data_IF_795625289718
#
_entry.id   IF_795625289718
#
_cell.length_a   1.000
_cell.length_b   1.000
_cell.length_c   1.000
_cell.angle_alpha   90.00
_cell.angle_beta   90.00
_cell.angle_gamma   90.00
#
_symmetry.space_group_name_H-M   'P 1'
#
loop_
_entity.id
_entity.type
_entity.pdbx_description
1 polymer ?
#
# COMPACT_ATOMS: atom_id res chain seq x y z
N UNK A 1 36.63 5.21 15.40
CA UNK A 1 37.93 5.65 15.48
C UNK A 1 37.88 7.52 15.26
N UNK A 2 38.49 7.79 16.09
CA UNK A 2 39.18 9.60 15.48
C UNK A 2 40.74 9.23 15.78
N UNK A 3 41.00 9.65 14.74
CA UNK A 3 42.83 9.53 14.66
C UNK A 3 42.95 11.26 14.08
N UNK A 4 43.98 11.65 15.08
CA UNK A 4 45.18 12.90 14.35
C UNK A 4 45.93 12.74 13.35
N UNK A 5 46.19 12.82 12.31
CA UNK A 5 46.69 13.20 11.13
C UNK A 5 47.73 14.10 11.31
N UNK A 6 48.96 14.05 10.89
CA UNK A 6 49.59 15.38 10.58
C UNK A 6 50.05 15.10 8.91
N UNK A 7 49.77 16.09 8.50
CA UNK A 7 50.08 16.65 7.04
C UNK A 7 51.03 16.84 7.08
N UNK A 8 52.55 16.06 6.55
CA UNK A 8 54.22 16.26 6.77
C UNK A 8 54.25 17.21 5.13
N UNK A 9 52.92 16.86 4.26
CA UNK A 9 53.47 17.34 3.13
C UNK A 9 53.08 19.26 2.84
N UNK A 10 52.64 20.00 4.21
CA UNK A 10 52.84 21.61 4.59
C UNK A 10 53.83 22.13 4.44
N UNK A 11 53.69 23.57 3.91
CA UNK A 11 55.47 24.04 3.94
C UNK A 11 55.56 24.31 5.38
N UNK A 12 57.03 23.97 5.35
CA UNK A 12 57.53 24.40 6.76
C UNK A 12 57.09 25.51 7.76
N UNK A 13 56.95 25.64 8.79
CA UNK A 13 55.81 26.96 9.74
C UNK A 13 54.04 26.37 9.80
N UNK A 14 53.64 25.41 8.82
CA UNK A 14 51.91 25.04 8.92
C UNK A 14 51.42 24.02 9.33
N UNK A 15 51.71 23.37 10.88
CA UNK A 15 51.07 21.70 11.06
C UNK A 15 49.66 21.94 10.58
N UNK A 16 49.04 22.15 9.25
CA UNK A 16 47.59 21.66 9.00
C UNK A 16 46.83 20.12 10.14
N UNK A 17 46.40 20.34 11.03
CA UNK A 17 45.97 18.91 11.67
C UNK A 17 44.44 18.57 11.05
N UNK A 18 44.63 17.48 10.03
CA UNK A 18 43.52 16.80 9.79
C UNK A 18 42.95 15.71 10.88
N UNK A 19 41.43 15.92 11.33
CA UNK A 19 40.54 15.39 12.02
C UNK A 19 40.35 13.86 10.82
N UNK A 20 40.96 12.79 10.68
CA UNK A 20 40.23 11.55 10.52
C UNK A 20 39.05 11.17 11.27
N UNK A 21 38.00 10.64 10.56
CA UNK A 21 36.61 9.93 11.29
C UNK A 21 36.62 9.12 10.73
N UNK A 22 37.19 7.55 11.36
CA UNK A 22 36.55 6.27 10.59
C UNK A 22 35.60 5.59 11.60
N UNK A 23 34.49 4.93 10.99
CA UNK A 23 33.41 3.72 12.00
C UNK A 23 33.56 2.80 11.09
N UNK A 24 33.77 1.57 12.11
CA UNK A 24 33.80 0.43 12.03
C UNK A 24 32.13 -0.23 11.57
N UNK A 25 32.05 -1.10 10.40
CA UNK A 25 30.78 -1.15 9.90
C UNK A 25 30.67 -2.63 9.13
N UNK A 26 30.24 -3.03 9.62
CA UNK A 26 30.33 -4.85 9.39
C UNK A 26 32.02 -5.10 8.78
N UNK A 27 32.66 -5.10 10.06
CA UNK A 27 34.13 -5.81 9.70
C UNK A 27 34.72 -4.84 8.95
N UNK A 28 34.50 -3.82 8.21
CA UNK A 28 35.20 -2.49 7.17
C UNK A 28 35.16 -1.69 8.02
N UNK A 29 36.67 -0.77 7.90
CA UNK A 29 36.92 0.15 8.50
C UNK A 29 36.41 1.74 6.96
N UNK A 30 35.35 2.59 7.53
CA UNK A 30 34.59 3.09 6.58
C UNK A 30 34.97 5.05 6.80
N UNK A 31 35.31 5.37 6.09
CA UNK A 31 35.31 6.92 6.19
C UNK A 31 33.76 7.67 6.24
N UNK A 32 33.41 8.51 7.11
CA UNK A 32 32.04 9.64 6.67
C UNK A 32 31.21 9.05 6.27
N UNK A 33 31.75 9.44 4.87
CA UNK A 33 31.27 9.46 2.99
C UNK A 33 30.94 8.41 2.52
N UNK A 34 31.96 7.65 2.70
CA UNK A 34 31.70 5.92 2.46
C UNK A 34 30.38 5.21 3.53
N UNK A 35 30.49 5.57 4.99
CA UNK A 35 29.15 5.17 5.79
C UNK A 35 27.96 5.62 5.01
N UNK A 36 28.16 6.84 4.84
CA UNK A 36 26.63 7.21 4.36
C UNK A 36 26.42 6.82 2.58
N UNK A 37 27.22 6.15 2.00
CA UNK A 37 27.12 6.04 1.07
C UNK A 37 26.67 4.35 1.01
N UNK A 38 27.16 3.22 1.79
CA UNK A 38 26.90 2.11 1.89
C UNK A 38 25.34 1.85 2.85
N UNK A 39 24.87 3.05 3.49
CA UNK A 39 23.58 3.21 4.26
C UNK A 39 22.84 3.10 2.78
N UNK A 40 23.22 4.11 2.35
CA UNK A 40 22.13 4.62 1.45
C UNK A 40 21.92 3.35 0.23
N UNK A 41 23.23 2.89 0.12
CA UNK A 41 23.01 1.27 -1.34
C UNK A 41 22.06 0.23 -0.09
N UNK A 42 22.44 0.18 0.90
CA UNK A 42 21.28 -0.72 1.52
C UNK A 42 20.09 0.15 2.35
N UNK A 43 19.79 1.06 2.11
CA UNK A 43 18.05 1.33 1.82
C UNK A 43 17.92 0.90 1.00
N UNK A 44 18.42 1.21 -0.35
CA UNK A 44 17.64 1.37 -1.50
C UNK A 44 17.55 -0.51 -2.17
N UNK A 45 18.22 -1.27 -1.83
CA UNK A 45 18.08 -2.26 -1.59
C UNK A 45 16.97 -3.20 -0.46
N UNK A 46 16.81 -2.60 0.25
CA UNK A 46 16.27 -3.34 1.34
C UNK A 46 15.01 -2.67 0.80
N UNK A 47 14.55 -1.22 0.47
CA UNK A 47 12.82 -1.03 0.14
C UNK A 47 13.15 -1.61 -1.29
N UNK A 48 13.68 -2.54 -2.51
CA UNK A 48 12.90 -3.19 -3.63
C UNK A 48 13.26 -4.55 -3.33
N UNK A 49 13.77 -5.15 -2.07
CA UNK A 49 13.25 -6.62 -1.48
C UNK A 49 11.82 -5.96 -0.97
N UNK A 50 11.62 -5.00 0.00
CA UNK A 50 10.26 -5.20 0.36
C UNK A 50 9.35 -5.26 -0.82
N UNK A 51 9.41 -4.25 -1.74
CA UNK A 51 8.75 -4.20 -3.39
C UNK A 51 8.38 -5.37 -3.53
N UNK A 52 9.63 -6.03 -3.57
CA UNK A 52 9.18 -7.38 -4.59
C UNK A 52 8.24 -8.50 -3.58
N UNK A 53 8.51 -8.29 -2.23
CA UNK A 53 7.78 -9.56 -1.17
C UNK A 53 6.59 -8.82 -0.95
N UNK A 54 5.99 -7.33 -1.23
CA UNK A 54 4.97 -7.00 -1.45
C UNK A 54 4.00 -7.53 -2.96
N UNK A 55 4.73 -7.24 -4.09
CA UNK A 55 4.15 -8.06 -4.82
C UNK A 55 3.84 -9.44 -5.15
N UNK A 56 4.80 -10.36 -4.41
CA UNK A 56 4.59 -11.75 -4.48
C UNK A 56 3.31 -12.13 -3.47
N UNK A 57 2.96 -11.21 -2.44
CA UNK A 57 2.48 -11.65 -1.44
C UNK A 57 0.49 -11.06 -2.01
N UNK A 58 0.48 -9.98 -3.04
CA UNK A 58 -0.57 -9.57 -3.27
C UNK A 58 -0.65 -10.42 -4.68
N UNK A 59 0.26 -10.76 -5.86
CA UNK A 59 -0.22 -11.72 -6.38
C UNK A 59 -0.74 -13.13 -5.95
N UNK A 60 0.01 -13.46 -4.98
CA UNK A 60 -0.58 -14.43 -4.03
C UNK A 60 -2.01 -14.48 -3.66
N UNK A 61 -2.11 -13.33 -2.77
CA UNK A 61 -3.55 -13.26 -2.38
C UNK A 61 -4.65 -12.92 -4.20
N UNK A 62 -4.17 -12.57 -5.15
CA UNK A 62 -4.78 -12.64 -6.28
C UNK A 62 -5.20 -14.02 -6.94
N UNK A 63 -3.76 -14.79 -6.54
CA UNK A 63 -4.19 -16.16 -7.06
C UNK A 63 -5.13 -17.39 -6.17
N UNK A 64 -5.02 -17.08 -5.30
CA UNK A 64 -5.76 -18.08 -4.07
C UNK A 64 -7.32 -17.46 -3.89
N UNK A 65 -7.79 -18.75 -2.84
CA UNK A 65 -8.99 -18.41 -2.47
C UNK A 65 -9.03 -17.08 -1.50
N UNK A 66 -8.71 -15.72 -1.42
CA UNK A 66 -9.26 -15.00 -0.94
C UNK A 66 -9.79 -14.48 -2.30
N UNK A 67 -9.84 -14.28 -3.71
CA UNK A 67 -10.36 -13.48 -4.83
C UNK A 67 -11.20 -13.59 -4.71
N UNK A 68 -11.33 -15.34 -4.60
CA UNK A 68 -12.81 -15.92 -4.99
C UNK A 68 -14.00 -16.05 -3.90
N UNK A 69 -13.44 -15.71 -2.30
CA UNK A 69 -14.29 -15.36 -1.23
C UNK A 69 -14.57 -13.64 -1.52
N UNK A 70 -13.82 -13.22 -2.03
CA UNK A 70 -13.93 -11.56 -2.31
C UNK A 70 -15.59 -11.54 -2.91
N UNK A 71 -15.18 -12.04 -4.27
CA UNK A 71 -16.20 -11.98 -5.40
C UNK A 71 -17.13 -12.46 -4.72
N UNK A 72 -17.43 -13.68 -4.02
CA UNK A 72 -18.74 -14.46 -3.69
C UNK A 72 -19.08 -13.34 -2.93
N UNK A 73 -18.60 -12.47 -1.81
CA UNK A 73 -18.80 -11.52 -0.76
C UNK A 73 -19.55 -10.32 -1.41
N UNK A 74 -19.01 -9.47 -2.46
CA UNK A 74 -19.14 -8.48 -2.93
C UNK A 74 -20.29 -9.29 -4.20
N UNK A 75 -20.79 -10.33 -4.62
CA UNK A 75 -22.22 -10.71 -4.96
C UNK A 75 -23.14 -11.12 -4.11
N UNK A 76 -22.61 -11.40 -2.72
CA UNK A 76 -23.71 -11.63 -2.36
C UNK A 76 -24.47 -10.05 -1.34
N UNK A 77 -23.46 -9.33 -1.32
CA UNK A 77 -23.79 -8.21 -0.93
C UNK A 77 -24.50 -6.85 -1.73
N UNK A 78 -24.30 -7.17 -3.14
CA UNK A 78 -24.87 -6.54 -4.66
C UNK A 78 -26.23 -7.48 -4.21
N UNK A 79 -26.70 -8.58 -4.24
CA UNK A 79 -27.86 -9.31 -4.21
C UNK A 79 -28.86 -8.54 -2.96
N UNK A 80 -27.83 -8.41 -1.62
CA UNK A 80 -28.79 -8.20 -0.86
C UNK A 80 -29.24 -6.61 -1.01
N UNK A 81 -28.10 -5.67 -0.81
CA UNK A 81 -28.89 -4.32 -1.66
C UNK A 81 -30.15 -4.37 -2.34
N UNK A 82 -29.86 -4.79 -3.69
CA UNK A 82 -31.15 -5.34 -4.34
C UNK A 82 -32.19 -5.35 -3.74
N UNK A 83 -32.40 -6.84 -2.93
CA UNK A 83 -33.37 -7.16 -2.45
C UNK A 83 -33.73 -6.16 -1.76
N UNK A 84 -33.02 -5.34 -0.73
CA UNK A 84 -33.60 -4.25 -0.12
C UNK A 84 -33.99 -3.11 0.10
N UNK A 85 -33.85 -2.52 -1.67
CA UNK A 85 -34.38 -1.79 -2.61
C UNK A 85 -35.85 -2.15 -3.05
N UNK A 86 -35.99 -3.37 -3.75
CA UNK A 86 -36.80 -3.99 -3.91
C UNK A 86 -37.84 -3.78 -2.86
N UNK A 87 -37.69 -4.39 -1.64
CA UNK A 87 -38.75 -4.01 -0.30
C UNK A 87 -38.66 -2.61 0.09
N UNK A 88 -37.77 -1.87 -0.02
CA UNK A 88 -38.07 -0.41 0.19
C UNK A 88 -39.29 0.01 -0.92
N UNK A 89 -39.05 -0.32 -2.04
CA UNK A 89 -39.56 0.10 -3.50
C UNK A 89 -41.33 0.04 -3.15
N UNK A 90 -41.33 -1.15 -2.53
CA UNK A 90 -42.74 -1.93 -1.98
C UNK A 90 -43.53 -0.97 -0.80
N UNK A 91 -42.61 -0.25 -0.20
CA UNK A 91 -43.33 0.38 1.28
C UNK A 91 -43.22 1.92 0.66
N UNK A 92 -44.74 2.42 0.64
CA UNK A 92 -44.64 4.00 0.12
C UNK A 92 -44.85 4.73 2.19
N UNK A 93 -44.26 5.68 1.56
CA UNK A 93 -44.51 6.82 3.03
C UNK A 93 -45.89 7.14 2.98
N UNK A 94 -46.10 7.94 4.20
CA UNK A 94 -48.16 8.57 3.83
C UNK A 94 -47.76 10.14 2.80
N UNK A 95 -46.46 10.62 2.69
CA UNK A 95 -46.26 11.17 1.82
C UNK A 95 -46.14 10.48 -0.09
N UNK A 96 -45.93 9.49 -0.08
CA UNK A 96 -46.57 8.81 -1.52
C UNK A 96 -44.71 8.60 -1.66
N UNK A 97 -43.83 9.28 -1.40
CA UNK A 97 -42.41 8.77 -1.47
C UNK A 97 -41.87 7.38 -0.79
N UNK A 98 -41.21 6.47 -2.39
CA UNK A 98 -39.96 5.49 -2.09
C UNK A 98 -38.77 5.38 -2.27
N UNK A 99 -38.29 4.69 -1.15
CA UNK A 99 -36.27 4.80 -1.02
C UNK A 99 -35.89 4.07 -1.77
N UNK A 100 -35.16 4.25 -2.44
CA UNK A 100 -33.95 3.54 -2.82
C UNK A 100 -32.82 3.59 -2.28
N UNK A 101 -32.00 2.18 -1.89
CA UNK A 101 -30.80 2.20 -1.54
C UNK A 101 -29.74 1.93 -2.63
N UNK A 102 -28.88 2.79 -3.10
CA UNK A 102 -27.84 2.35 -3.84
C UNK A 102 -26.27 2.08 -3.16
N UNK A 103 -25.94 1.06 -3.45
CA UNK A 103 -24.84 0.92 -3.34
C UNK A 103 -23.31 1.34 -4.55
N UNK A 104 -22.66 2.54 -4.46
CA UNK A 104 -21.98 3.35 -5.28
C UNK A 104 -20.59 2.26 -5.28
N UNK A 105 -19.76 2.21 -5.93
CA UNK A 105 -18.26 2.09 -5.84
C UNK A 105 -17.67 3.41 -5.69
N UNK A 106 -16.40 3.10 -5.05
CA UNK A 106 -15.95 4.23 -4.64
C UNK A 106 -14.93 4.80 -6.19
N UNK A 107 -14.57 6.21 -6.51
CA UNK A 107 -13.90 6.22 -7.34
C UNK A 107 -12.26 6.13 -6.53
N UNK A 108 -10.93 6.12 -7.54
CA UNK A 108 -9.74 6.03 -7.02
C UNK A 108 -9.38 7.34 -6.09
N UNK A 109 -9.04 7.59 -5.59
CA UNK A 109 -8.28 8.84 -4.57
C UNK A 109 -6.80 9.03 -5.15
N UNK A 110 -5.91 8.24 -6.27
CA UNK A 110 -4.35 8.62 -6.62
C UNK A 110 -4.24 7.83 -8.05
N UNK A 111 -3.23 8.13 -8.39
CA UNK A 111 -2.85 7.85 -9.77
C UNK A 111 -2.82 6.51 -9.94
N UNK A 112 -2.10 5.96 -8.21
CA UNK A 112 -1.41 4.56 -8.80
C UNK A 112 -2.64 3.18 -8.14
N UNK A 113 -4.11 4.47 -7.72
CA UNK A 113 -4.93 3.32 -7.30
C UNK A 113 -6.27 3.28 -8.51
N UNK A 114 -7.03 1.65 -8.44
CA UNK A 114 -7.66 1.17 -9.54
C UNK A 114 -8.81 2.09 -8.87
N UNK A 115 -10.12 2.49 -9.41
CA UNK A 115 -11.67 2.60 -9.45
C UNK A 115 -11.93 1.49 -9.31
N UNK A 116 -12.61 1.27 -8.00
CA UNK A 116 -13.67 -0.05 -7.66
C UNK A 116 -14.17 -0.92 -8.54
N UNK A 117 -14.69 -0.56 -9.40
CA UNK A 117 -15.31 -0.98 -10.67
C UNK A 117 -14.18 -1.63 -11.38
N UNK A 118 -13.34 -1.14 -11.45
CA UNK A 118 -11.96 -1.73 -12.25
C UNK A 118 -11.25 -2.95 -11.81
N UNK A 119 -11.16 -2.55 -10.24
CA UNK A 119 -10.20 -4.00 -9.30
C UNK A 119 -11.60 -4.71 -8.97
N UNK A 120 -12.51 -4.70 -8.77
CA UNK A 120 -13.64 -5.58 -9.28
C UNK A 120 -13.66 -6.66 -10.13
N UNK A 121 -13.26 -5.92 -11.49
CA UNK A 121 -13.45 -6.49 -12.88
C UNK A 121 -12.12 -7.40 -12.73
N UNK A 122 -11.05 -6.43 -11.90
CA UNK A 122 -10.08 -7.74 -12.38
C UNK A 122 -9.60 -9.08 -11.69
N UNK A 123 -10.46 -9.02 -10.72
CA UNK A 123 -10.36 -9.79 -9.59
C UNK A 123 -12.12 -10.95 -9.82
N UNK A 124 -12.47 -10.30 -10.98
CA UNK A 124 -13.18 -11.48 -11.27
C UNK A 124 -12.82 -11.77 -12.71
N UNK A 125 -11.44 -11.52 -13.09
CA UNK A 125 -11.11 -12.14 -14.18
C UNK A 125 -10.89 -13.46 -13.97
N UNK A 126 -11.00 -14.92 -14.86
CA UNK A 126 -10.30 -15.87 -14.76
C UNK A 126 -8.64 -15.84 -14.74
N UNK A 127 -8.19 -16.92 -13.54
CA UNK A 127 -6.89 -16.58 -13.35
C UNK A 127 -6.00 -17.18 -14.69
N UNK A 128 -6.25 -18.35 -15.82
CA UNK A 128 -5.72 -18.21 -17.33
C UNK A 128 -5.98 -17.06 -18.03
N UNK A 129 -6.64 -16.26 -17.59
CA UNK A 129 -6.95 -14.66 -18.92
C UNK A 129 -6.11 -13.98 -17.77
N UNK A 130 -5.79 -13.53 -16.37
CA UNK A 130 -4.68 -12.31 -15.83
C UNK A 130 -3.57 -12.51 -16.45
N UNK A 131 -3.56 -11.16 -17.23
CA UNK A 131 -1.82 -10.85 -17.59
C UNK A 131 -0.98 -10.71 -16.70
N UNK A 132 0.21 -10.78 -17.20
CA UNK A 132 0.80 -9.97 -15.74
C UNK A 132 1.06 -8.35 -15.66
N UNK A 133 0.45 -8.00 -16.38
CA UNK A 133 0.25 -6.25 -16.48
C UNK A 133 -1.05 -6.19 -15.73
N UNK A 134 -2.11 -7.01 -15.52
CA UNK A 134 -3.22 -7.39 -14.49
C UNK A 134 -2.74 -7.29 -13.21
N UNK A 135 -2.34 -8.69 -13.14
CA UNK A 135 -1.42 -8.55 -11.31
C UNK A 135 -0.64 -7.27 -11.15
N UNK A 136 0.31 -7.16 -11.69
CA UNK A 136 0.94 -5.75 -11.47
C UNK A 136 -0.11 -4.27 -11.07
N UNK A 137 -0.76 -4.80 -12.04
CA UNK A 137 -1.85 -2.92 -11.71
C UNK A 137 -2.70 -2.91 -10.09
N UNK A 138 -2.98 -4.72 -10.06
CA UNK A 138 -3.81 -5.14 -8.83
C UNK A 138 -2.71 -4.48 -7.12
N UNK A 139 -1.54 -5.69 -7.82
CA UNK A 139 -0.36 -5.20 -6.75
C UNK A 139 -0.14 -3.52 -6.00
N UNK A 140 0.00 -2.74 -7.50
CA UNK A 140 0.17 -1.23 -7.01
C UNK A 140 -1.00 -0.42 -6.39
N UNK A 141 -2.32 -1.17 -6.86
CA UNK A 141 -3.53 -0.22 -6.43
C UNK A 141 -3.48 -0.63 -4.63
N UNK A 142 -3.43 -1.93 -4.55
CA UNK A 142 -3.42 -2.56 -3.04
C UNK A 142 -1.87 -2.01 -2.08
N UNK A 143 -0.78 -2.00 -2.71
CA UNK A 143 0.56 -0.86 -1.77
C UNK A 143 0.25 0.10 -1.82
N UNK A 144 -0.24 0.73 -3.29
CA UNK A 144 -0.93 2.02 -2.63
C UNK A 144 -1.63 2.85 -1.63
N UNK A 145 -2.90 1.87 -1.32
CA UNK A 145 -3.67 1.41 0.03
C UNK A 145 -3.34 1.40 1.27
N UNK A 146 -2.32 0.39 1.10
CA UNK A 146 -1.33 0.25 2.41
C UNK A 146 -0.75 1.65 2.47
N UNK A 147 -0.21 1.75 1.79
CA UNK A 147 0.88 3.26 2.36
C UNK A 147 0.21 3.94 2.46
N UNK A 148 -1.04 4.53 2.46
CA UNK A 148 -1.89 5.48 2.61
C UNK A 148 -2.40 5.34 3.57
N UNK A 149 -2.93 3.79 4.31
CA UNK A 149 -3.20 3.76 5.43
C UNK A 149 -2.27 3.51 6.73
N UNK A 150 -0.95 3.35 6.19
CA UNK A 150 0.04 3.77 7.41
C UNK A 150 0.50 5.02 7.31
N UNK A 151 0.20 6.05 6.41
CA UNK A 151 0.60 7.39 6.80
C UNK A 151 -0.73 7.82 7.71
N UNK A 152 -1.64 7.73 7.34
CA UNK A 152 -2.74 7.96 8.09
C UNK A 152 -2.82 7.35 9.31
N UNK A 153 -2.23 6.18 9.55
CA UNK A 153 -2.19 5.37 10.95
C UNK A 153 -0.90 6.32 11.81
N UNK A 154 -0.23 6.49 10.97
CA UNK A 154 1.21 7.40 11.88
C UNK A 154 0.79 8.87 11.89
N UNK A 155 -0.05 9.88 11.13
CA UNK A 155 -0.68 10.76 11.62
C UNK A 155 -1.49 10.54 12.65
N UNK A 156 -2.06 9.65 13.08
CA UNK A 156 -3.39 9.74 14.06
C UNK A 156 -2.39 9.35 15.43
N UNK A 157 -1.09 9.25 15.07
CA UNK A 157 -0.27 8.72 16.34
C UNK A 157 -0.26 7.50 16.75
N UNK A 158 -1.24 6.13 15.99
CA UNK A 158 -1.57 5.02 15.98
C UNK A 158 -0.72 3.69 15.44
N UNK A 159 0.23 2.73 16.36
CA UNK A 159 1.21 1.83 15.92
C UNK A 159 0.18 0.36 15.58
N UNK A 160 -0.14 0.62 14.19
CA UNK A 160 -1.04 -0.57 13.51
C UNK A 160 -0.27 -1.07 12.89
N UNK A 161 -0.29 -3.08 12.92
CA UNK A 161 0.68 -4.29 12.47
C UNK A 161 0.51 -4.19 11.09
N UNK A 162 0.99 -4.25 10.07
CA UNK A 162 1.31 -4.65 8.63
C UNK A 162 0.12 -5.71 8.23
N UNK A 163 -0.23 -6.58 9.25
CA UNK A 163 -1.26 -7.71 9.20
C UNK A 163 -2.47 -6.79 9.30
N UNK A 164 -3.00 -5.85 10.12
CA UNK A 164 -3.99 -5.70 10.37
C UNK A 164 -3.91 -4.45 8.76
N UNK A 165 -3.02 -3.56 8.64
CA UNK A 165 -3.42 -3.21 7.42
C UNK A 165 -4.01 -3.62 6.10
N UNK A 166 -3.37 -4.47 5.68
CA UNK A 166 -3.57 -5.63 4.89
C UNK A 166 -5.27 -5.53 5.17
N UNK A 167 -5.49 -6.40 6.16
CA UNK A 167 -7.12 -6.48 6.12
C UNK A 167 -8.24 -5.89 5.96
N UNK A 168 -7.63 -4.41 6.19
CA UNK A 168 -8.00 -3.45 6.58
C UNK A 168 -8.80 -2.59 5.17
N UNK A 169 -7.52 -2.73 4.40
CA UNK A 169 -7.46 -2.41 2.67
C UNK A 169 -8.21 -3.73 2.46
N UNK A 170 -8.28 -4.50 2.77
CA UNK A 170 -8.41 -6.10 1.53
C UNK A 170 -10.43 -6.21 2.24
N UNK A 171 -10.80 -5.26 3.08
CA UNK A 171 -12.30 -4.72 3.38
C UNK A 171 -13.06 -4.14 2.24
N UNK A 172 -13.78 -4.90 1.44
CA UNK A 172 -14.75 -4.49 0.48
C UNK A 172 -15.81 -3.91 0.83
N UNK A 173 -15.81 -3.92 2.29
CA UNK A 173 -16.99 -2.97 2.68
C UNK A 173 -16.97 -1.46 2.41
N UNK A 174 -15.41 -1.48 2.38
CA UNK A 174 -14.75 0.08 2.67
C UNK A 174 -14.62 0.47 1.06
N UNK A 175 -14.75 -0.30 -0.19
CA UNK A 175 -14.45 -0.04 -1.32
C UNK A 175 -15.89 0.74 -2.38
N UNK A 176 -17.19 0.84 -1.03
CA UNK A 176 -18.30 1.15 -1.57
C UNK A 176 -18.91 2.12 -0.66
N UNK A 177 -19.97 2.68 -1.27
CA UNK A 177 -20.80 3.24 -0.39
C UNK A 177 -22.38 3.61 -0.36
N UNK A 178 -22.66 3.79 0.84
CA UNK A 178 -24.18 3.52 0.73
C UNK A 178 -24.79 5.24 0.43
N UNK A 179 -26.10 5.26 -0.49
CA UNK A 179 -26.70 6.28 -0.91
C UNK A 179 -27.91 5.99 -0.60
N UNK A 180 -28.92 6.52 0.43
CA UNK A 180 -30.26 6.49 0.23
C UNK A 180 -31.01 7.51 -0.43
N UNK A 181 -31.77 7.21 -1.84
CA UNK A 181 -32.33 7.91 -2.54
C UNK A 181 -33.63 7.94 -2.57
N UNK A 182 -34.26 9.46 -2.64
CA UNK A 182 -36.09 9.38 -2.00
C UNK A 182 -36.52 10.16 -3.60
#
# INVERSE_FOLDING_TARGET
KIELVFDDAARPGMLRQRLRISLQWEGKELSLYGFIQELQTKIELTAALLEEKDRELFENILAETISHKLRARIEESQQWTKNMTDLMGTLKTSMGLTFRLDWKAKKAEGESQLDTEQLVRLLNKDRALLTREDSQRVSMHFRAKVKQARQDAALEGQMVSYADLIRDVLDYRAWYEFHLLY
#
